data_IF_792261110732
#
_entry.id   IF_792261110732
#
_cell.length_a   1.000
_cell.length_b   1.000
_cell.length_c   1.000
_cell.angle_alpha   90.00
_cell.angle_beta   90.00
_cell.angle_gamma   90.00
#
_symmetry.space_group_name_H-M   'P 1'
#
loop_
_entity.id
_entity.type
_entity.pdbx_description
1 polymer ?
#
# COMPACT_ATOMS: atom_id res chain seq x y z
N UNK A 1 3.26 -1.05 17.16
CA UNK A 1 4.28 -0.85 17.79
C UNK A 1 5.07 -0.33 16.45
N UNK A 2 5.90 0.48 16.24
CA UNK A 2 6.46 0.43 14.98
C UNK A 2 7.94 -0.27 14.90
N UNK A 3 7.89 -1.04 14.15
CA UNK A 3 9.17 -2.07 13.91
C UNK A 3 8.64 -3.70 14.60
N UNK A 4 7.56 -3.97 15.07
CA UNK A 4 7.19 -5.52 15.11
C UNK A 4 6.87 -6.25 13.83
N UNK A 5 6.81 -7.45 13.45
CA UNK A 5 6.57 -8.14 12.69
C UNK A 5 4.95 -8.27 13.00
N UNK A 6 3.96 -7.77 12.02
CA UNK A 6 2.32 -8.25 11.95
C UNK A 6 1.98 -9.39 12.07
N UNK A 7 2.95 -10.04 10.93
CA UNK A 7 2.04 -11.36 10.72
C UNK A 7 2.50 -12.42 11.79
N UNK A 8 1.29 -12.94 11.68
CA UNK A 8 1.07 -13.97 13.02
C UNK A 8 1.90 -15.63 12.28
N UNK A 9 2.52 -16.47 12.97
CA UNK A 9 3.12 -17.55 12.58
C UNK A 9 3.50 -18.04 11.21
N UNK A 10 4.11 -16.65 10.67
CA UNK A 10 5.13 -16.18 9.55
C UNK A 10 6.43 -16.99 9.36
N UNK A 11 7.07 -17.46 10.05
CA UNK A 11 8.20 -18.39 10.45
C UNK A 11 7.28 -19.71 10.34
N UNK A 12 6.39 -20.27 10.45
CA UNK A 12 5.91 -21.60 10.85
C UNK A 12 6.36 -22.69 11.57
N UNK A 13 6.54 -22.31 12.91
CA UNK A 13 7.08 -22.54 13.84
C UNK A 13 6.07 -23.74 14.83
N UNK A 14 4.91 -23.10 14.84
CA UNK A 14 3.76 -24.06 15.12
C UNK A 14 3.58 -25.31 14.28
N UNK A 15 4.61 -25.93 13.70
CA UNK A 15 3.82 -27.24 12.69
C UNK A 15 2.93 -27.00 12.04
N UNK A 16 2.34 -26.01 12.29
CA UNK A 16 1.03 -25.82 11.54
C UNK A 16 0.59 -24.33 10.87
N UNK A 17 0.09 -24.57 9.41
CA UNK A 17 -0.27 -23.27 8.63
C UNK A 17 -1.28 -21.96 9.06
N UNK A 18 -1.94 -22.99 10.42
CA UNK A 18 -2.92 -21.62 11.22
C UNK A 18 -1.81 -20.52 11.89
N UNK A 19 -2.66 -19.34 11.81
CA UNK A 19 -3.53 -18.51 11.35
C UNK A 19 -3.78 -18.45 9.78
N UNK A 20 -3.02 -19.08 8.82
CA UNK A 20 -2.82 -18.76 7.49
C UNK A 20 -4.07 -19.52 6.83
N UNK A 21 -4.77 -18.53 5.97
CA UNK A 21 -5.87 -19.91 5.27
C UNK A 21 -4.83 -20.07 3.78
N UNK A 22 -5.24 -21.37 3.30
CA UNK A 22 -4.29 -22.00 2.09
C UNK A 22 -5.12 -22.97 1.14
N UNK A 23 -4.62 -23.39 0.00
CA UNK A 23 -5.09 -24.00 -0.68
C UNK A 23 -3.88 -24.59 -1.35
N UNK A 24 -3.66 -26.53 -1.29
CA UNK A 24 -2.58 -27.17 -1.73
C UNK A 24 -1.05 -26.71 -1.60
N UNK A 25 -1.19 -26.47 -0.13
CA UNK A 25 -0.22 -26.44 0.82
C UNK A 25 0.03 -27.20 2.04
N UNK A 26 1.43 -27.28 2.51
CA UNK A 26 1.63 -27.84 3.66
C UNK A 26 2.70 -27.22 4.29
N UNK A 27 2.76 -28.03 5.47
CA UNK A 27 4.19 -27.70 6.13
C UNK A 27 5.05 -28.44 6.16
N UNK A 28 6.37 -28.43 6.01
CA UNK A 28 7.69 -29.23 5.97
C UNK A 28 8.99 -28.84 7.15
N UNK A 29 9.19 -30.10 6.88
CA UNK A 29 10.65 -30.17 7.26
C UNK A 29 11.96 -30.43 6.87
N UNK A 30 12.00 -30.47 5.02
CA UNK A 30 12.93 -31.20 4.25
C UNK A 30 13.72 -30.16 4.23
N UNK A 31 13.46 -28.55 3.81
CA UNK A 31 14.14 -27.67 3.76
C UNK A 31 13.38 -26.45 4.61
N UNK A 32 14.31 -25.77 5.36
CA UNK A 32 13.65 -24.64 6.03
C UNK A 32 14.77 -23.55 6.02
N UNK A 33 14.60 -22.31 6.20
CA UNK A 33 15.34 -20.97 6.20
C UNK A 33 16.14 -20.83 7.51
N UNK A 34 14.74 -20.83 8.16
CA UNK A 34 15.06 -20.70 10.09
C UNK A 34 14.40 -21.63 10.83
N UNK A 35 14.49 -21.73 11.76
CA UNK A 35 13.71 -22.64 12.87
C UNK A 35 13.58 -24.00 12.65
N UNK A 36 12.33 -25.00 12.69
CA UNK A 36 12.68 -26.21 12.02
C UNK A 36 11.24 -26.65 10.69
N UNK A 37 9.84 -24.98 10.50
CA UNK A 37 9.55 -25.03 9.49
C UNK A 37 9.62 -24.40 8.78
N UNK A 38 8.89 -24.55 7.26
CA UNK A 38 8.77 -23.86 6.22
C UNK A 38 7.19 -24.15 5.57
N UNK A 39 6.42 -23.23 5.14
CA UNK A 39 5.36 -23.45 4.46
C UNK A 39 5.81 -23.94 3.07
N UNK A 40 5.32 -24.80 2.06
CA UNK A 40 5.46 -26.12 1.03
C UNK A 40 4.04 -25.97 -0.01
N UNK A 41 3.71 -25.01 -0.93
CA UNK A 41 3.31 -24.83 -1.74
C UNK A 41 3.55 -25.84 -2.86
N UNK A 42 2.33 -26.09 -3.14
CA UNK A 42 2.47 -27.35 -4.31
C UNK A 42 2.32 -26.89 -5.75
N UNK A 43 3.76 -27.23 -6.52
CA UNK A 43 4.07 -26.54 -7.67
C UNK A 43 3.11 -27.28 -8.68
N UNK A 44 2.56 -28.19 -8.28
CA UNK A 44 2.05 -29.24 -9.88
C UNK A 44 0.78 -28.75 -9.96
N UNK A 45 0.06 -27.87 -8.98
CA UNK A 45 -1.08 -27.39 -9.19
C UNK A 45 -1.17 -26.05 -10.03
N UNK A 46 -2.54 -26.06 -10.38
CA UNK A 46 -2.98 -24.58 -11.01
C UNK A 46 -2.68 -23.30 -9.99
N UNK A 47 -2.93 -23.00 -8.74
CA UNK A 47 -2.59 -22.23 -7.62
C UNK A 47 -2.90 -22.63 -6.96
N UNK A 48 -1.67 -22.41 -5.93
CA UNK A 48 -0.98 -23.10 -4.91
C UNK A 48 -1.09 -21.94 -4.27
N UNK A 49 -1.80 -21.78 -3.02
CA UNK A 49 -1.80 -19.96 -1.94
C UNK A 49 -1.85 -20.72 -0.48
N UNK A 50 -1.07 -19.21 0.27
CA UNK A 50 -1.13 -18.92 1.53
C UNK A 50 -1.69 -17.66 1.85
N UNK A 51 -2.39 -17.27 2.64
CA UNK A 51 -3.28 -15.87 2.74
C UNK A 51 -3.45 -16.07 4.21
N UNK A 52 -3.54 -14.55 4.83
CA UNK A 52 -3.51 -14.39 6.02
C UNK A 52 -4.38 -12.96 6.12
N UNK A 53 -5.50 -12.27 6.40
CA UNK A 53 -6.20 -11.75 6.44
C UNK A 53 -6.58 -11.17 7.78
N UNK A 54 -7.65 -9.64 8.01
CA UNK A 54 -7.64 -9.37 9.29
C UNK A 54 -6.26 -8.89 10.36
N UNK A 55 -4.83 -8.79 9.18
CA UNK A 55 -3.75 -8.50 9.66
C UNK A 55 -3.91 -6.72 10.70
N UNK A 56 -3.73 -6.23 11.59
CA UNK A 56 -4.03 -4.80 12.00
C UNK A 56 -3.15 -4.06 11.37
N UNK A 57 -4.04 -2.59 10.58
CA UNK A 57 -3.15 -1.37 9.58
C UNK A 57 -3.83 -0.23 9.97
N UNK A 58 -3.25 0.53 9.92
CA UNK A 58 -3.25 2.09 10.39
C UNK A 58 -3.12 2.88 9.23
N UNK A 59 -4.42 3.47 8.57
CA UNK A 59 -4.04 4.81 7.55
C UNK A 59 -2.81 5.71 7.77
N UNK A 60 -2.45 5.68 6.66
CA UNK A 60 -0.90 6.93 6.60
C UNK A 60 0.11 6.14 7.33
N UNK A 61 0.46 4.88 7.46
CA UNK A 61 1.88 4.18 7.41
C UNK A 61 1.93 3.56 5.81
N UNK A 62 3.33 2.98 5.66
CA UNK A 62 3.00 2.02 4.77
C UNK A 62 3.65 0.71 5.37
N UNK A 63 4.02 0.15 4.99
CA UNK A 63 4.24 -1.69 5.38
C UNK A 63 5.85 -2.15 4.87
N UNK A 64 6.69 -2.39 5.88
CA UNK A 64 8.01 -3.23 4.72
C UNK A 64 7.41 -4.89 4.55
N UNK A 65 7.14 -5.85 3.44
CA UNK A 65 7.65 -6.82 3.45
C UNK A 65 8.71 -7.80 3.61
N UNK A 66 9.39 -8.44 4.65
CA UNK A 66 10.34 -9.65 3.91
C UNK A 66 10.00 -11.06 4.34
N UNK A 67 9.98 -11.94 2.94
CA UNK A 67 10.40 -13.31 3.03
C UNK A 67 10.83 -13.88 2.14
N UNK A 68 11.02 -15.16 2.65
CA UNK A 68 12.22 -15.98 1.93
C UNK A 68 11.59 -17.15 0.93
N UNK A 69 11.94 -17.45 0.10
CA UNK A 69 11.50 -18.53 -1.09
C UNK A 69 12.66 -19.21 -1.71
N UNK A 70 12.25 -20.38 -1.34
CA UNK A 70 13.31 -21.21 -1.94
C UNK A 70 12.06 -22.54 -3.18
N UNK A 71 13.13 -23.67 -3.77
CA UNK A 71 12.15 -24.64 -4.29
C UNK A 71 12.93 -25.70 -3.88
N UNK A 72 12.08 -26.78 -3.48
CA UNK A 72 12.06 -27.93 -3.07
C UNK A 72 12.95 -29.16 -3.77
N UNK A 73 13.13 -28.88 -5.08
CA UNK A 73 14.29 -29.71 -6.45
C UNK A 73 14.54 -28.71 -7.41
N UNK A 74 15.20 -29.81 -8.12
CA UNK A 74 15.49 -28.70 -9.43
C UNK A 74 14.97 -28.75 -10.66
N UNK A 75 13.66 -29.34 -10.34
CA UNK A 75 12.77 -28.58 -11.41
C UNK A 75 12.40 -27.02 -11.18
N UNK A 76 12.12 -26.40 -12.38
CA UNK A 76 11.56 -25.26 -12.52
C UNK A 76 10.34 -24.89 -11.59
N UNK A 77 11.04 -24.18 -11.03
CA UNK A 77 9.73 -23.39 -10.27
C UNK A 77 9.03 -22.93 -10.54
N UNK A 78 7.24 -22.87 -9.99
CA UNK A 78 6.38 -21.54 -10.59
C UNK A 78 6.49 -20.37 -10.75
N UNK A 79 6.16 -19.43 -11.22
CA UNK A 79 6.28 -18.18 -10.60
C UNK A 79 5.58 -17.48 -9.06
N UNK A 80 5.93 -17.20 -8.38
CA UNK A 80 5.32 -16.31 -7.01
C UNK A 80 4.58 -15.14 -7.44
N UNK A 81 3.44 -14.52 -7.16
CA UNK A 81 3.10 -13.39 -6.85
C UNK A 81 2.64 -13.15 -5.12
N UNK A 82 3.06 -12.12 -4.88
CA UNK A 82 3.10 -11.62 -3.40
C UNK A 82 1.84 -10.34 -3.43
N UNK A 83 1.31 -9.91 -2.72
CA UNK A 83 0.45 -9.27 -3.15
C UNK A 83 -0.24 -8.38 -1.32
N UNK A 84 -0.18 -7.36 -1.10
CA UNK A 84 -0.93 -6.76 -0.05
C UNK A 84 -2.14 -5.85 0.03
N UNK A 85 -3.03 -6.62 -0.18
CA UNK A 85 -4.60 -5.26 -0.10
C UNK A 85 -4.75 -4.71 1.29
N UNK A 86 -4.89 -3.34 1.13
CA UNK A 86 -5.41 -2.65 2.17
C UNK A 86 -7.46 -3.25 2.13
N UNK A 87 -7.65 -2.94 3.53
CA UNK A 87 -9.33 -3.45 3.30
C UNK A 87 -9.26 -2.59 4.78
N UNK A 88 -11.01 -2.31 4.64
CA UNK A 88 -11.43 -1.00 5.98
C UNK A 88 -12.26 -2.55 6.69
N UNK A 89 -12.98 -2.16 7.67
CA UNK A 89 -13.78 -3.03 8.47
C UNK A 89 -14.49 -3.95 7.89
N UNK A 90 -15.05 -3.76 6.69
CA UNK A 90 -15.86 -4.04 6.29
C UNK A 90 -15.52 -5.54 4.87
N UNK A 91 -14.18 -5.33 5.01
CA UNK A 91 -13.35 -6.22 4.07
C UNK A 91 -13.21 -5.75 3.03
N UNK A 92 -13.75 -4.67 2.39
CA UNK A 92 -13.62 -3.68 1.23
C UNK A 92 -12.36 -3.38 0.52
N UNK A 93 -11.77 -3.44 -0.53
CA UNK A 93 -10.60 -3.02 -0.52
C UNK A 93 -10.67 -1.13 -0.50
N UNK A 94 -9.66 -0.57 0.21
CA UNK A 94 -9.51 0.60 0.00
C UNK A 94 -8.32 0.97 -0.73
N UNK A 95 -7.31 0.05 -1.32
CA UNK A 95 -6.15 0.28 -2.48
C UNK A 95 -5.52 -0.85 -2.49
N UNK A 96 -4.99 -1.08 -3.61
CA UNK A 96 -3.48 -1.82 -3.58
C UNK A 96 -2.58 -1.72 -3.11
N UNK A 97 -2.13 -1.94 -2.47
CA UNK A 97 -0.69 -1.99 -1.08
C UNK A 97 0.29 -2.14 -1.51
N UNK A 98 0.48 -3.56 -1.99
CA UNK A 98 1.89 -4.09 -2.80
C UNK A 98 1.18 -5.26 -4.02
N UNK A 99 2.12 -5.33 -5.14
CA UNK A 99 1.85 -6.37 -6.13
C UNK A 99 3.97 -6.77 -6.51
N UNK A 100 3.85 -7.52 -6.11
CA UNK A 100 5.57 -7.73 -6.19
C UNK A 100 5.21 -9.70 -6.82
N UNK A 101 5.64 -9.54 -8.08
CA UNK A 101 5.83 -10.91 -8.71
C UNK A 101 7.28 -11.17 -9.08
N UNK A 102 7.67 -12.52 -8.53
CA UNK A 102 9.15 -13.25 -8.46
C UNK A 102 9.09 -14.30 -9.79
N UNK A 103 9.86 -14.30 -10.42
CA UNK A 103 9.90 -14.86 -11.63
C UNK A 103 10.66 -16.08 -11.39
N UNK A 104 10.34 -17.33 -11.96
CA UNK A 104 10.94 -18.76 -11.52
C UNK A 104 12.64 -18.83 -11.32
N UNK A 105 13.09 -17.86 -12.34
CA UNK A 105 14.83 -17.72 -12.35
C UNK A 105 14.84 -17.29 -11.03
N UNK A 106 14.63 -16.87 -10.48
CA UNK A 106 14.69 -16.01 -9.34
C UNK A 106 14.50 -16.76 -7.96
N UNK A 107 14.27 -18.00 -7.71
CA UNK A 107 13.80 -19.17 -6.86
C UNK A 107 14.71 -20.31 -6.96
N UNK A 108 16.05 -20.06 -6.17
CA UNK A 108 16.99 -20.68 -5.91
C UNK A 108 16.40 -22.55 -5.85
N UNK A 109 16.86 -23.26 -5.61
CA UNK A 109 16.95 -25.03 -4.95
C UNK A 109 17.60 -24.75 -3.53
N UNK A 110 16.61 -24.94 -2.98
CA UNK A 110 16.65 -24.87 -1.41
C UNK A 110 18.48 -26.07 -0.92
N UNK A 111 18.35 -26.41 -2.04
CA UNK A 111 19.57 -27.78 -1.63
C UNK A 111 21.18 -26.48 -1.06
N UNK A 112 21.78 -26.77 -0.01
CA UNK A 112 22.65 -26.18 0.42
C UNK A 112 22.24 -24.69 1.15
N UNK A 113 21.09 -24.95 1.50
CA UNK A 113 20.62 -23.30 2.27
C UNK A 113 20.91 -22.44 1.22
N UNK A 114 20.25 -22.41 0.08
CA UNK A 114 20.17 -21.14 -0.67
C UNK A 114 18.21 -20.82 -0.85
N UNK A 115 18.57 -20.00 -0.47
CA UNK A 115 16.91 -19.19 -0.52
C UNK A 115 17.26 -17.48 -1.20
N UNK A 116 16.53 -17.38 -1.77
CA UNK A 116 16.12 -15.59 -2.42
C UNK A 116 15.33 -14.92 -1.27
N UNK A 117 15.62 -13.20 -1.00
CA UNK A 117 15.23 -12.86 0.03
C UNK A 117 14.33 -12.17 -0.86
N UNK A 118 12.98 -11.92 -0.45
CA UNK A 118 12.33 -10.84 -1.37
C UNK A 118 11.66 -9.83 -0.21
N UNK A 119 12.18 -8.53 -0.71
CA UNK A 119 12.10 -7.82 0.31
C UNK A 119 11.16 -6.53 -0.59
N UNK A 120 10.10 -5.83 -0.24
CA UNK A 120 9.20 -4.94 -0.64
C UNK A 120 8.41 -3.61 0.25
N UNK A 121 7.94 -2.51 -0.10
CA UNK A 121 7.25 -1.53 0.92
C UNK A 121 6.05 -1.39 0.15
N UNK A 122 4.86 -1.68 1.03
CA UNK A 122 3.49 -1.07 -0.05
C UNK A 122 3.88 0.87 -0.21
N UNK A 123 2.68 0.76 -1.14
CA UNK A 123 2.33 2.02 -0.88
C UNK A 123 1.53 2.53 0.68
N UNK A 124 1.27 3.93 0.67
CA UNK A 124 0.91 4.63 1.80
C UNK A 124 -0.80 3.87 1.89
N UNK A 125 -1.31 3.23 2.94
CA UNK A 125 -2.68 2.79 3.89
C UNK A 125 -3.57 3.83 3.50
N UNK A 126 -5.07 3.60 2.57
CA UNK A 126 -5.09 5.06 2.71
C UNK A 126 -5.96 5.30 3.84
N UNK A 127 -7.29 6.50 3.40
CA UNK A 127 -7.89 6.38 4.88
C UNK A 127 -8.91 5.22 4.94
N UNK A 128 -8.96 5.19 5.98
CA UNK A 128 -10.12 3.97 6.45
C UNK A 128 -9.99 2.86 6.13
N UNK A 129 -8.72 2.23 5.82
CA UNK A 129 -8.01 0.92 6.36
C UNK A 129 -8.04 0.86 7.49
N UNK A 130 -8.29 -0.57 7.69
CA UNK A 130 -8.34 -1.27 9.29
C UNK A 130 -7.23 -1.86 9.12
N UNK A 131 -7.23 -2.71 7.83
CA UNK A 131 -6.81 -4.34 8.08
C UNK A 131 -5.81 -4.37 6.54
N UNK A 132 -4.85 -5.67 6.32
CA UNK A 132 -3.93 -6.34 5.42
C UNK A 132 -4.72 -7.34 4.94
N UNK A 133 -5.09 -7.83 4.16
CA UNK A 133 -4.63 -8.98 3.26
C UNK A 133 -3.50 -9.15 2.63
N UNK A 134 -2.49 -10.00 2.93
CA UNK A 134 -1.34 -10.98 2.56
C UNK A 134 -1.61 -11.94 2.15
N UNK A 135 -1.25 -12.09 0.38
CA UNK A 135 -1.61 -13.49 -0.56
C UNK A 135 -0.37 -13.33 -1.00
N UNK A 136 0.64 -14.60 -0.92
CA UNK A 136 1.48 -15.44 -1.73
C UNK A 136 0.85 -16.57 -2.38
N UNK A 137 1.12 -16.81 -3.84
CA UNK A 137 0.23 -17.39 -4.63
C UNK A 137 1.30 -17.75 -5.65
N UNK A 138 1.28 -18.95 -6.13
CA UNK A 138 2.17 -19.78 -7.05
C UNK A 138 1.37 -19.01 -8.72
N UNK A 139 1.75 -19.04 -9.60
CA UNK A 139 1.31 -19.25 -10.74
C UNK A 139 1.34 -20.56 -11.45
N UNK A 140 0.22 -21.14 -12.39
CA UNK A 140 -0.03 -21.97 -13.07
C UNK A 140 1.72 -22.36 -14.10
N UNK A 141 2.42 -23.25 -13.90
CA UNK A 141 3.19 -23.76 -14.08
C UNK A 141 3.01 -25.72 -14.20
N UNK A 142 3.21 -26.29 -15.43
CA UNK A 142 3.17 -27.97 -15.28
C UNK A 142 4.71 -28.34 -15.19
N UNK A 143 3.64 -29.30 -14.15
CA UNK A 143 5.37 -30.23 -13.57
C UNK A 143 6.24 -29.54 -13.14
N UNK A 144 6.12 -27.97 -12.45
CA UNK A 144 6.86 -27.88 -11.66
C UNK A 144 7.43 -27.74 -10.26
N UNK A 145 7.97 -27.09 -9.69
CA UNK A 145 9.20 -27.78 -7.98
C UNK A 145 8.19 -27.18 -7.43
N UNK A 146 8.14 -27.93 -6.29
CA UNK A 146 7.19 -27.45 -4.72
C UNK A 146 7.82 -25.81 -4.51
N UNK A 147 7.05 -24.69 -4.17
CA UNK A 147 7.83 -23.68 -4.04
C UNK A 147 7.62 -23.44 -2.74
N UNK A 148 8.95 -23.17 -1.42
CA UNK A 148 9.02 -22.81 -0.28
C UNK A 148 8.93 -22.26 0.25
N UNK A 149 8.41 -21.22 1.00
CA UNK A 149 8.04 -19.97 1.95
C UNK A 149 8.24 -20.01 3.47
N UNK A 150 9.10 -18.94 3.95
CA UNK A 150 9.33 -18.83 5.20
C UNK A 150 9.92 -17.71 5.79
N UNK A 151 10.00 -17.36 7.04
CA UNK A 151 10.15 -15.89 7.57
C UNK A 151 9.47 -15.17 7.09
N UNK A 152 8.24 -15.33 7.03
CA UNK A 152 7.26 -13.77 6.34
C UNK A 152 6.84 -13.02 7.65
N UNK A 153 7.37 -11.44 7.31
CA UNK A 153 7.16 -10.44 7.93
C UNK A 153 6.30 -8.95 7.26
N UNK A 154 5.71 -8.72 7.67
CA UNK A 154 5.17 -7.79 7.65
C UNK A 154 6.00 -6.38 8.78
N UNK A 155 6.21 -5.35 8.76
CA UNK A 155 6.50 -4.12 9.49
C UNK A 155 6.18 -2.96 8.91
N UNK A 156 5.35 -2.40 9.99
CA UNK A 156 4.81 -0.94 10.04
C UNK A 156 6.12 0.27 10.07
N UNK A 157 6.02 0.95 8.76
CA UNK A 157 6.98 1.60 8.66
C UNK A 157 6.82 3.33 9.48
N UNK A 158 5.94 3.88 9.40
CA UNK A 158 5.39 4.99 10.35
C UNK A 158 5.49 6.00 9.42
N UNK A 159 4.33 6.25 8.66
CA UNK A 159 4.31 7.62 7.56
C UNK A 159 3.75 8.80 8.59
N UNK A 160 4.36 9.81 8.31
CA UNK A 160 4.19 10.69 8.29
C UNK A 160 1.93 11.24 8.04
N UNK A 161 1.62 11.02 9.39
CA UNK A 161 0.48 11.70 8.68
C UNK A 161 -0.09 12.78 7.48
N UNK A 162 0.07 12.66 6.60
CA UNK A 162 -0.36 13.59 5.21
C UNK A 162 -1.71 14.67 6.40
N UNK A 163 -1.61 15.47 7.28
CA UNK A 163 -2.59 15.94 7.38
C UNK A 163 -3.87 16.08 6.77
N UNK A 164 -5.46 16.42 7.35
CA UNK A 164 -5.94 16.11 6.35
C UNK A 164 -6.08 17.74 5.09
N UNK A 165 -6.09 17.48 3.87
CA UNK A 165 -6.01 18.32 2.40
C UNK A 165 -7.01 18.95 3.69
N UNK A 166 -6.27 20.67 3.29
CA UNK A 166 -6.91 21.86 4.09
C UNK A 166 -8.12 21.65 3.32
N UNK A 167 -9.23 22.70 4.09
CA UNK A 167 -10.44 22.60 3.49
C UNK A 167 -10.24 23.68 2.13
N UNK A 168 -10.56 23.16 1.16
CA UNK A 168 -10.68 24.12 -0.08
C UNK A 168 -11.15 25.69 0.60
N UNK A 169 -10.43 26.46 -0.25
CA UNK A 169 -10.20 27.68 0.07
C UNK A 169 -11.95 28.31 -0.33
N UNK A 170 -12.57 28.77 0.84
CA UNK A 170 -13.60 29.11 0.44
C UNK A 170 -13.71 30.74 -0.79
N UNK A 171 -14.58 30.34 -1.58
CA UNK A 171 -15.06 31.59 -2.73
C UNK A 171 -14.77 33.22 -2.13
N UNK A 172 -14.06 33.56 -2.61
CA UNK A 172 -13.47 35.22 -2.02
C UNK A 172 -14.79 35.51 -2.06
N UNK A 173 -15.48 36.85 -0.95
CA UNK A 173 -16.83 37.39 -1.50
C UNK A 173 -16.88 38.07 -2.68
N UNK A 174 -17.91 38.57 -3.42
CA UNK A 174 -17.72 39.43 -4.52
C UNK A 174 -17.36 40.93 -3.90
N UNK A 175 -16.44 41.58 -4.30
CA UNK A 175 -16.08 43.04 -3.71
C UNK A 175 -17.42 44.06 -3.83
N UNK A 176 -17.50 44.65 -2.76
CA UNK A 176 -18.53 45.72 -2.83
C UNK A 176 -18.00 47.06 -4.26
N UNK A 177 -19.53 47.41 -4.77
CA UNK A 177 -19.12 48.72 -5.85
C UNK A 177 -18.86 49.47 -5.40
N UNK A 178 -17.89 50.24 -5.74
CA UNK A 178 -17.07 51.51 -5.27
C UNK A 178 -17.18 52.58 -4.62
N UNK A 179 -16.77 53.25 -3.64
CA UNK A 179 -17.36 54.02 -3.31
C UNK A 179 -16.30 55.56 -3.71
N UNK A 180 -16.52 56.80 -3.62
CA UNK A 180 -15.76 57.86 -4.58
C UNK A 180 -14.98 58.29 -3.26
N UNK A 181 -13.70 58.04 -3.65
CA UNK A 181 -12.63 58.69 -2.44
C UNK A 181 -12.74 59.98 -1.61
N UNK A 182 -12.16 60.12 -0.39
CA UNK A 182 -11.50 60.99 0.27
C UNK A 182 -10.46 60.58 1.45
N UNK A 183 -9.80 61.64 1.72
CA UNK A 183 -8.35 61.37 2.71
C UNK A 183 -7.99 60.66 4.17
N UNK A 184 -7.23 60.31 4.57
CA UNK A 184 -6.63 59.99 5.81
C UNK A 184 -7.16 58.83 6.59
N UNK A 185 -5.61 58.30 7.26
CA UNK A 185 -4.48 58.94 7.87
C UNK A 185 -3.66 57.47 8.25
N UNK A 186 -2.23 57.47 8.53
CA UNK A 186 -1.34 56.56 8.86
C UNK A 186 -1.27 55.86 9.68
N UNK A 187 -1.45 54.11 9.37
CA UNK A 187 -1.29 53.31 10.82
C UNK A 187 -0.48 52.08 10.59
N UNK A 188 0.43 51.88 11.58
CA UNK A 188 1.65 51.09 11.66
C UNK A 188 1.45 49.45 10.85
N UNK A 189 2.66 49.41 10.42
CA UNK A 189 3.55 48.76 9.92
C UNK A 189 3.39 46.66 10.31
N UNK A 190 3.18 45.63 9.58
CA UNK A 190 3.16 44.27 9.85
C UNK A 190 2.73 43.53 9.09
N UNK A 191 4.04 43.35 7.84
CA UNK A 191 4.38 42.35 6.90
C UNK A 191 4.10 40.66 7.18
N UNK A 192 4.00 39.92 6.66
CA UNK A 192 3.34 39.77 5.23
C UNK A 192 3.22 38.11 5.27
N UNK A 193 2.31 37.44 4.43
CA UNK A 193 1.97 36.07 3.86
C UNK A 193 0.81 36.64 2.32
N UNK A 194 1.49 35.69 1.40
CA UNK A 194 1.14 36.27 0.14
C UNK A 194 -0.71 36.00 -0.26
N UNK A 195 -1.09 36.98 -0.44
CA UNK A 195 -2.37 37.11 -1.37
C UNK A 195 -2.94 36.46 -3.04
N UNK A 196 -3.64 35.55 -2.54
CA UNK A 196 -3.80 35.03 -4.32
C UNK A 196 -4.60 36.11 -5.52
N UNK A 197 -3.91 35.88 -6.46
CA UNK A 197 -4.84 37.23 -7.42
C UNK A 197 -5.95 37.53 -7.12
N UNK A 198 -6.57 38.88 -7.28
CA UNK A 198 -7.61 38.91 -7.46
C UNK A 198 -8.05 39.05 -8.91
N UNK A 199 -10.01 38.23 -9.10
CA UNK A 199 -10.43 38.27 -10.25
C UNK A 199 -10.76 39.41 -10.86
N UNK A 200 -10.85 39.47 -12.26
CA UNK A 200 -11.31 40.44 -13.24
C UNK A 200 -12.57 40.76 -13.15
N UNK A 201 -13.42 42.01 -13.03
CA UNK A 201 -14.37 42.12 -12.75
C UNK A 201 -14.72 42.37 -14.12
N UNK A 202 -15.83 41.57 -14.28
CA UNK A 202 -16.42 41.84 -16.17
C UNK A 202 -17.30 43.02 -16.05
N UNK A 203 -17.14 43.48 -17.38
CA UNK A 203 -17.64 44.68 -18.02
C UNK A 203 -19.31 44.60 -17.92
N UNK A 204 -20.35 45.66 -17.21
CA UNK A 204 -21.67 45.87 -17.49
C UNK A 204 -22.10 46.50 -18.48
N UNK A 205 -22.67 46.38 -19.34
CA UNK A 205 -23.87 46.61 -20.05
C UNK A 205 -24.45 48.06 -20.06
N UNK A 206 -24.50 48.35 -21.19
CA UNK A 206 -25.72 49.37 -22.04
C UNK A 206 -26.50 49.84 -21.09
N UNK A 207 -27.00 51.43 -21.35
CA UNK A 207 -27.77 51.81 -22.29
C UNK A 207 -28.27 53.54 -21.83
N UNK A 208 -28.13 54.20 -22.90
CA UNK A 208 -29.15 53.99 -23.92
C UNK A 208 -29.15 55.39 -25.22
N UNK A 209 -29.62 56.11 -26.05
CA UNK A 209 -29.71 57.04 -27.14
C UNK A 209 -30.43 58.51 -26.44
N UNK A 210 -30.01 59.65 -27.28
CA UNK A 210 -30.55 60.82 -27.64
C UNK A 210 -29.46 62.01 -27.67
N UNK A 211 -29.56 62.95 -28.45
CA UNK A 211 -29.70 63.67 -29.83
C UNK A 211 -29.77 64.74 -30.63
N UNK A 212 -29.48 64.90 -31.58
CA UNK A 212 -29.62 66.10 -32.53
C UNK A 212 -28.20 67.29 -31.80
N UNK A 213 -28.56 68.31 -32.98
CA UNK A 213 -28.41 68.22 -34.66
C UNK A 213 -26.86 68.47 -35.67
#
# INVERSE_FOLDING_TARGET
MPNQNIVENGGFESGSLVPWVSSFASITQQFVHSGNFAAELDGGQNVAYLAQYAIPAIPGNSYSLSLYLAKDSELAAPPVQIQIIFLNEAFQTTGTGLFQAVSAENIPYAGQGNWATITATTEIAPPGTTQIYLLINTLPTPAAADVLVDDVSVVAEGGAPTGPTGPTGITGATGPTGATGITGVTGATGSTGLTGATGVTGETGSTGLTGVT
#
